data_IF_715924663367
#
_entry.id   IF_715924663367
#
_cell.length_a   1.000
_cell.length_b   1.000
_cell.length_c   1.000
_cell.angle_alpha   90.00
_cell.angle_beta   90.00
_cell.angle_gamma   90.00
#
_symmetry.space_group_name_H-M   'P 1'
#
loop_
_entity.id
_entity.type
_entity.pdbx_description
1 polymer ?
#
# COMPACT_ATOMS: atom_id res chain seq x y z
N UNK A 1 14.76 5.34 1.39
CA UNK A 1 14.11 5.14 0.07
C UNK A 1 13.21 5.58 -1.07
N UNK A 2 13.65 6.55 -1.97
CA UNK A 2 12.72 7.08 -2.69
C UNK A 2 11.58 6.96 -3.38
N UNK A 3 10.84 7.81 -4.06
CA UNK A 3 9.36 7.63 -4.50
C UNK A 3 9.08 6.63 -5.74
N UNK A 4 11.05 7.51 -6.05
CA UNK A 4 10.68 6.27 -7.65
C UNK A 4 11.08 4.51 -7.06
N UNK A 5 11.70 4.44 -5.87
CA UNK A 5 11.62 3.00 -5.60
C UNK A 5 10.36 2.27 -5.25
N UNK A 6 9.70 3.31 -4.59
CA UNK A 6 8.03 2.60 -4.82
C UNK A 6 7.30 2.51 -5.18
N UNK A 7 7.11 3.29 -6.26
CA UNK A 7 6.21 3.28 -7.69
C UNK A 7 6.59 1.45 -8.47
N UNK A 8 8.32 1.67 -8.92
CA UNK A 8 8.95 0.36 -9.07
C UNK A 8 8.38 -1.22 -8.23
N UNK A 9 7.99 -0.84 -7.21
CA UNK A 9 7.57 -2.15 -6.54
C UNK A 9 6.29 -2.53 -6.69
N UNK A 10 5.50 -1.40 -6.88
CA UNK A 10 3.98 -1.61 -7.09
C UNK A 10 3.87 -2.15 -8.46
N UNK A 11 4.52 -1.36 -9.66
CA UNK A 11 4.52 -2.21 -10.74
C UNK A 11 4.79 -3.64 -10.90
N UNK A 12 6.54 -4.07 -9.94
CA UNK A 12 6.24 -5.33 -10.11
C UNK A 12 5.38 -6.60 -9.34
N UNK A 13 5.16 -6.01 -8.29
CA UNK A 13 4.29 -6.38 -7.13
C UNK A 13 2.52 -6.82 -8.09
N UNK A 14 1.86 -5.98 -9.20
CA UNK A 14 0.83 -5.94 -9.89
C UNK A 14 1.35 -7.06 -10.81
N UNK A 15 2.07 -7.21 -11.20
CA UNK A 15 3.08 -8.79 -12.35
C UNK A 15 2.61 -10.30 -11.92
N UNK A 16 3.02 -9.46 -10.06
CA UNK A 16 2.77 -11.13 -9.50
C UNK A 16 4.26 -11.22 -8.44
N UNK A 17 5.06 -10.66 -8.63
CA UNK A 17 6.32 -10.35 -7.94
C UNK A 17 6.24 -10.19 -6.32
N UNK A 18 6.13 -11.83 -5.95
CA UNK A 18 5.74 -11.82 -4.23
C UNK A 18 7.19 -11.10 -3.18
N UNK A 19 8.28 -11.44 -3.95
CA UNK A 19 9.23 -9.67 -3.66
C UNK A 19 9.24 -8.75 -3.31
N UNK A 20 8.43 -8.14 -3.95
CA UNK A 20 7.89 -6.59 -4.43
C UNK A 20 6.66 -6.70 -3.42
N UNK A 21 6.19 -7.55 -3.32
CA UNK A 21 4.80 -7.51 -2.61
C UNK A 21 5.63 -7.32 -0.75
N UNK A 22 6.05 -8.22 -0.88
CA UNK A 22 7.13 -8.34 0.47
C UNK A 22 7.42 -7.18 0.77
N UNK A 23 8.28 -6.56 -0.05
CA UNK A 23 8.80 -5.07 0.71
C UNK A 23 7.99 -4.32 0.34
N UNK A 24 7.15 -4.02 -0.36
CA UNK A 24 6.02 -3.58 0.62
C UNK A 24 5.31 -3.40 1.97
N UNK A 25 4.97 -4.47 2.08
CA UNK A 25 4.55 -4.69 3.44
C UNK A 25 5.58 -4.23 4.55
N UNK A 26 6.58 -4.77 4.31
CA UNK A 26 7.88 -4.74 5.41
C UNK A 26 7.97 -3.15 5.70
N UNK A 27 7.54 -2.38 4.36
CA UNK A 27 7.61 -0.92 4.14
C UNK A 27 6.57 -0.34 5.36
N UNK A 28 5.41 -1.19 5.16
CA UNK A 28 4.09 -0.81 5.97
C UNK A 28 3.99 -0.94 7.32
N UNK A 29 5.09 -2.14 7.59
CA UNK A 29 4.97 -3.14 8.81
C UNK A 29 4.57 -1.93 10.33
N UNK A 30 5.47 -0.97 10.21
CA UNK A 30 5.36 -0.22 10.78
C UNK A 30 4.04 0.86 11.30
N UNK A 31 3.51 1.20 10.25
CA UNK A 31 2.11 1.51 10.51
C UNK A 31 1.20 0.59 10.77
N UNK A 32 1.12 -0.89 10.11
CA UNK A 32 -0.06 -1.49 10.08
C UNK A 32 -0.15 -1.55 11.86
N UNK A 33 1.15 -1.92 12.29
CA UNK A 33 1.04 -2.41 13.92
C UNK A 33 0.65 -0.90 15.12
N UNK A 34 1.76 0.19 14.38
CA UNK A 34 0.73 1.45 14.91
C UNK A 34 -0.78 1.44 15.20
N UNK A 35 -0.97 1.19 13.81
CA UNK A 35 -3.04 1.33 13.83
C UNK A 35 -3.52 -0.23 14.30
N UNK A 36 -3.07 -1.14 14.37
CA UNK A 36 -3.28 -2.39 15.01
C UNK A 36 -3.31 -1.95 16.62
N UNK A 37 -3.35 -1.39 17.24
CA UNK A 37 -3.52 -1.19 18.64
C UNK A 37 -4.79 -0.77 18.95
N UNK A 38 -5.45 -1.19 19.77
CA UNK A 38 -6.71 -1.28 20.53
C UNK A 38 -6.80 -1.46 21.63
N UNK A 39 -7.03 -0.66 22.65
CA UNK A 39 -7.33 -0.29 23.95
C UNK A 39 -6.13 -0.84 25.09
N UNK A 40 -5.12 -0.65 24.03
CA UNK A 40 -3.70 -0.57 24.51
C UNK A 40 -2.64 -1.48 24.11
N UNK A 41 -3.74 -2.73 23.70
CA UNK A 41 -2.88 -4.07 22.96
C UNK A 41 -2.66 -4.41 21.70
N UNK A 42 -2.19 -4.71 21.14
CA UNK A 42 -2.13 -5.29 19.64
C UNK A 42 -3.34 -5.92 19.71
N UNK A 43 -3.94 -5.78 18.25
CA UNK A 43 -4.90 -6.57 18.07
C UNK A 43 -4.61 -7.71 16.92
N UNK A 44 -4.05 -8.86 16.62
CA UNK A 44 -3.61 -9.62 15.55
C UNK A 44 -4.58 -9.96 14.29
N UNK A 45 -6.40 -9.54 14.51
CA UNK A 45 -7.13 -9.48 13.72
C UNK A 45 -7.11 -8.15 13.13
N UNK A 46 -6.52 -7.14 13.33
CA UNK A 46 -6.34 -6.13 12.80
C UNK A 46 -5.13 -6.15 12.25
N UNK A 47 -4.21 -6.27 12.92
CA UNK A 47 -2.97 -6.40 12.13
C UNK A 47 -2.78 -7.28 10.46
N UNK A 48 -4.04 -8.22 10.55
CA UNK A 48 -3.82 -9.37 9.42
C UNK A 48 -5.64 -8.32 8.55
N UNK A 49 -6.49 -8.07 9.08
CA UNK A 49 -7.17 -7.21 8.22
C UNK A 49 -6.49 -6.22 7.60
N UNK A 50 -5.06 -5.27 8.08
CA UNK A 50 -4.54 -4.02 7.67
C UNK A 50 -3.87 -4.66 6.46
N UNK A 51 -3.09 -5.99 6.63
CA UNK A 51 -2.34 -6.33 5.37
C UNK A 51 -2.89 -6.85 4.18
N UNK A 52 -3.89 -7.55 4.82
CA UNK A 52 -4.61 -7.94 3.19
C UNK A 52 -5.45 -6.53 2.56
N UNK A 53 -6.22 -5.18 3.62
CA UNK A 53 -6.31 -4.37 2.86
C UNK A 53 -5.16 -3.36 1.83
N UNK A 54 -3.92 -3.76 2.62
CA UNK A 54 -3.10 -3.53 1.61
C UNK A 54 -2.13 -4.01 0.56
N UNK A 55 -2.05 -4.96 0.92
CA UNK A 55 -2.09 -5.98 -0.70
C UNK A 55 -3.16 -5.93 -1.61
N UNK A 56 -4.50 -5.55 -1.35
CA UNK A 56 -5.64 -5.61 -2.57
C UNK A 56 -5.16 -4.32 -2.47
N UNK A 57 -4.91 -3.20 -2.03
CA UNK A 57 -4.65 -1.88 -2.56
C UNK A 57 -3.29 -1.81 -3.62
N UNK A 58 -2.59 -2.48 -3.43
CA UNK A 58 -0.75 -2.48 -4.13
C UNK A 58 -1.37 -2.80 -5.21
N UNK A 59 -2.11 -4.24 -5.77
CA UNK A 59 -2.83 -5.04 -6.68
C UNK A 59 -3.74 -3.86 -7.41
N UNK A 60 -4.26 -3.43 -6.82
CA UNK A 60 -5.32 -2.40 -7.75
C UNK A 60 -5.35 -0.98 -7.65
N UNK A 61 -3.94 -0.77 -7.41
CA UNK A 61 -3.26 0.59 -7.47
C UNK A 61 -2.64 1.09 -8.80
N UNK A 62 -3.92 1.69 -9.59
CA UNK A 62 -3.44 2.45 -10.74
C UNK A 62 -2.41 3.69 -10.31
N UNK A 63 -1.51 3.64 -11.14
CA UNK A 63 -0.65 4.81 -11.59
C UNK A 63 -1.26 5.74 -12.77
N UNK A 64 -1.60 6.79 -12.08
CA UNK A 64 -2.54 7.85 -12.94
C UNK A 64 -1.31 9.10 -13.34
N UNK A 65 -1.28 9.06 -14.96
CA UNK A 65 -0.58 10.02 -15.72
C UNK A 65 -0.90 11.66 -15.06
N UNK A 66 -0.08 12.66 -15.07
CA UNK A 66 -0.43 13.88 -14.40
C UNK A 66 -1.98 14.20 -14.89
N UNK A 67 -2.12 13.91 -16.42
CA UNK A 67 -2.75 14.04 -17.17
C UNK A 67 -4.63 13.89 -16.50
N UNK A 68 -4.19 12.17 -16.53
CA UNK A 68 -5.66 11.80 -15.86
C UNK A 68 -5.88 12.61 -14.25
N UNK A 69 -4.41 12.60 -13.57
CA UNK A 69 -5.20 13.45 -12.08
C UNK A 69 -6.05 14.36 -12.52
N UNK A 70 -5.18 15.74 -13.13
CA UNK A 70 -5.89 16.31 -13.32
C UNK A 70 -7.33 16.51 -13.88
N UNK A 71 -8.03 15.34 -14.58
CA UNK A 71 -9.24 15.34 -15.01
C UNK A 71 -10.07 14.65 -13.69
N UNK A 72 -9.18 14.11 -12.59
CA UNK A 72 -10.16 13.54 -11.72
C UNK A 72 -10.10 14.44 -10.72
N UNK A 73 -10.02 15.55 -11.27
CA UNK A 73 -9.55 16.95 -9.53
C UNK A 73 -10.50 17.96 -10.49
N UNK A 74 -11.28 17.43 -11.23
CA UNK A 74 -12.51 18.63 -11.63
C UNK A 74 -13.01 19.02 -11.09
N UNK A 75 -12.12 20.65 -10.00
CA UNK A 75 -12.75 21.25 -9.21
C UNK A 75 -13.35 22.35 -10.35
N UNK A 76 -14.92 22.63 -10.40
CA UNK A 76 -15.43 23.36 -11.39
C UNK A 76 -15.23 24.57 -11.22
#
# INVERSE_FOLDING_TARGET
MSTSDLRKLCELAKEGDEQAIRQIIAKFEPLIYKNSYINGEIDPDCIQELMIKLYNCVKKFEFKTKEEIEKYLDID
#
